data_IF_474319104319
#
_entry.id   IF_474319104319
#
_cell.length_a   1.000
_cell.length_b   1.000
_cell.length_c   1.000
_cell.angle_alpha   90.00
_cell.angle_beta   90.00
_cell.angle_gamma   90.00
#
_symmetry.space_group_name_H-M   'P 1'
#
loop_
_entity.id
_entity.type
_entity.pdbx_description
1 polymer ?
#
# COMPACT_ATOMS: atom_id res chain seq x y z
N UNK A 1 -18.94 10.73 -11.48
CA UNK A 1 -18.63 9.63 -11.24
C UNK A 1 -17.71 9.14 -11.60
N UNK A 2 -17.37 8.11 -10.36
CA UNK A 2 -16.18 7.44 -10.58
C UNK A 2 -15.93 5.62 -11.07
N UNK A 3 -14.82 5.66 -11.84
CA UNK A 3 -15.31 4.26 -12.63
C UNK A 3 -14.01 3.40 -12.48
N UNK A 4 -14.57 2.23 -12.04
CA UNK A 4 -13.32 1.00 -12.07
C UNK A 4 -13.72 0.25 -12.76
N UNK A 5 -12.75 -0.91 -13.37
CA UNK A 5 -12.45 -1.77 -14.00
C UNK A 5 -13.88 -2.76 -13.30
N UNK A 6 -13.66 -2.96 -11.82
CA UNK A 6 -14.36 -3.69 -11.14
C UNK A 6 -14.85 -3.29 -9.58
N UNK A 7 -16.34 -3.37 -9.71
CA UNK A 7 -16.73 -2.94 -8.45
C UNK A 7 -17.43 -4.16 -7.45
N UNK A 8 -17.65 -4.07 -6.10
CA UNK A 8 -18.03 -5.02 -5.04
C UNK A 8 -19.09 -4.69 -4.46
N UNK A 9 -20.27 -5.62 -4.03
CA UNK A 9 -21.18 -5.41 -3.82
C UNK A 9 -21.53 -6.45 -2.53
N UNK A 10 -21.03 -8.04 -2.48
CA UNK A 10 -20.42 -8.66 -1.88
C UNK A 10 -19.64 -8.50 -0.78
N UNK A 11 -20.39 -8.92 0.25
CA UNK A 11 -19.64 -8.60 2.03
C UNK A 11 -18.52 -8.99 2.14
N UNK A 12 -18.07 -10.20 1.69
CA UNK A 12 -17.01 -10.88 1.32
C UNK A 12 -15.69 -9.98 0.80
N UNK A 13 -16.01 -9.74 -0.27
CA UNK A 13 -15.15 -8.69 -1.08
C UNK A 13 -15.13 -7.42 -0.24
N UNK A 14 -16.15 -6.88 0.09
CA UNK A 14 -15.71 -5.82 0.77
C UNK A 14 -14.79 -5.94 1.96
N UNK A 15 -15.11 -7.01 2.92
CA UNK A 15 -14.49 -7.25 3.98
C UNK A 15 -12.53 -7.15 3.75
N UNK A 16 -12.81 -8.08 2.39
CA UNK A 16 -11.08 -8.23 2.09
C UNK A 16 -10.30 -6.58 1.54
N UNK A 17 -11.02 -6.33 0.90
CA UNK A 17 -10.80 -4.85 0.64
C UNK A 17 -10.36 -4.09 2.07
N UNK A 18 -11.41 -4.02 2.91
CA UNK A 18 -11.26 -3.69 4.49
C UNK A 18 -9.60 -4.28 4.89
N UNK A 19 -9.63 -5.48 4.74
CA UNK A 19 -8.67 -5.83 5.89
C UNK A 19 -7.28 -5.64 4.89
N UNK A 20 -7.29 -4.92 3.80
CA UNK A 20 -5.81 -3.96 2.93
C UNK A 20 -6.39 -3.04 3.47
N UNK A 21 -6.80 -2.53 3.51
CA UNK A 21 -6.83 -1.29 3.66
C UNK A 21 -6.29 -0.79 5.41
N UNK A 22 -6.54 -1.62 6.51
CA UNK A 22 -6.12 -1.98 7.73
C UNK A 22 -4.51 -1.96 7.74
N UNK A 23 -3.75 -2.74 6.37
CA UNK A 23 -2.58 -3.21 6.55
C UNK A 23 -1.71 -1.85 6.16
N UNK A 24 -2.47 -0.74 5.32
CA UNK A 24 -1.75 0.27 4.49
C UNK A 24 -1.94 2.02 5.13
N UNK A 25 -0.79 2.04 6.36
CA UNK A 25 -1.44 3.53 6.72
C UNK A 25 -0.68 4.14 6.50
N UNK A 26 -0.70 5.54 6.34
CA UNK A 26 0.10 6.86 5.87
C UNK A 26 1.17 6.96 6.08
N UNK A 27 2.30 6.75 4.91
CA UNK A 27 3.95 7.07 4.93
C UNK A 27 4.12 5.28 5.33
N UNK A 28 3.61 4.35 5.26
CA UNK A 28 4.51 2.99 5.03
C UNK A 28 5.01 2.98 3.75
N UNK A 29 6.04 2.22 4.04
CA UNK A 29 6.79 1.56 2.93
C UNK A 29 6.60 0.20 2.71
N UNK A 30 6.35 -0.11 1.60
CA UNK A 30 5.49 -1.53 1.16
C UNK A 30 5.61 -2.01 -0.20
N UNK A 31 5.63 -3.30 -0.49
CA UNK A 31 5.47 -4.05 -1.81
C UNK A 31 4.52 -4.77 -1.68
N UNK A 32 3.40 -3.62 -2.86
CA UNK A 32 2.58 -4.69 -3.13
C UNK A 32 2.24 -5.60 -4.30
N UNK A 33 1.74 -6.58 -4.29
CA UNK A 33 1.68 -8.23 -4.84
C UNK A 33 0.41 -7.80 -6.00
N UNK A 34 0.06 -7.88 -6.93
CA UNK A 34 -0.95 -7.97 -7.79
C UNK A 34 -1.57 -9.12 -8.44
N UNK A 35 -2.41 -9.41 -8.66
CA UNK A 35 -2.86 -10.47 -9.46
C UNK A 35 -2.26 -10.66 -10.53
N UNK A 36 -1.99 -9.99 -11.26
CA UNK A 36 -0.93 -10.29 -12.37
C UNK A 36 0.35 -10.55 -12.05
N UNK A 37 0.64 -10.90 -11.30
CA UNK A 37 1.92 -11.24 -10.47
C UNK A 37 2.95 -10.22 -10.63
N UNK A 38 2.52 -9.11 -11.02
CA UNK A 38 3.58 -8.17 -10.47
C UNK A 38 3.67 -7.52 -8.93
N UNK A 39 4.85 -6.58 -9.08
CA UNK A 39 5.31 -6.14 -7.79
C UNK A 39 5.23 -5.02 -7.91
N UNK A 40 4.84 -3.70 -6.75
CA UNK A 40 4.83 -2.16 -6.92
C UNK A 40 5.56 -2.19 -5.55
N UNK A 41 6.03 -1.26 -5.69
CA UNK A 41 6.91 -1.00 -4.39
C UNK A 41 6.83 0.58 -4.18
N UNK A 42 6.86 1.16 -3.02
CA UNK A 42 6.41 2.72 -2.72
C UNK A 42 6.20 3.06 -1.41
N UNK A 43 6.02 4.18 -1.05
CA UNK A 43 5.30 4.53 0.34
C UNK A 43 4.04 5.34 -0.33
N UNK A 44 2.63 4.65 0.83
CA UNK A 44 1.17 5.22 0.95
C UNK A 44 1.29 6.56 1.36
N UNK A 45 0.61 7.24 0.38
CA UNK A 45 0.37 8.61 0.37
C UNK A 45 -0.46 9.05 1.18
N UNK A 46 -1.40 8.04 1.46
CA UNK A 46 -2.51 8.21 2.59
C UNK A 46 -3.05 6.91 2.33
N UNK A 47 -3.45 6.64 3.95
CA UNK A 47 -4.81 5.42 4.38
C UNK A 47 -5.60 5.88 3.25
N UNK A 48 -5.93 4.48 2.27
CA UNK A 48 -7.02 4.50 1.37
C UNK A 48 -8.50 4.16 1.79
N UNK A 49 -9.35 4.46 1.61
CA UNK A 49 -11.24 4.11 2.07
C UNK A 49 -11.74 3.70 1.37
N UNK A 50 -12.74 2.98 1.71
CA UNK A 50 -13.48 2.57 0.45
C UNK A 50 -14.29 3.12 0.00
N UNK A 51 -15.00 3.55 -0.85
CA UNK A 51 -15.93 4.36 -1.71
C UNK A 51 -16.52 3.85 -2.52
N UNK A 52 -17.47 4.07 -3.36
CA UNK A 52 -18.43 4.11 -4.98
C UNK A 52 -17.81 4.43 -5.52
N UNK A 53 -18.00 3.34 -6.47
CA UNK A 53 -17.72 3.29 -7.95
C UNK A 53 -18.45 2.54 -8.74
N UNK A 54 -18.81 3.07 -10.15
CA UNK A 54 -19.25 2.29 -11.11
C UNK A 54 -18.51 1.97 -12.44
N UNK A 55 -19.13 0.64 -12.47
CA UNK A 55 -18.00 -0.40 -13.63
C UNK A 55 -18.47 0.44 -15.11
N UNK A 56 -17.96 -0.05 -15.70
CA UNK A 56 -18.06 0.08 -17.31
C UNK A 56 -19.50 -0.18 -17.71
N UNK A 57 -20.42 -0.86 -17.16
CA UNK A 57 -21.28 -1.55 -17.34
C UNK A 57 -22.91 -0.69 -16.80
N UNK A 58 -22.13 0.32 -15.79
CA UNK A 58 -22.87 1.07 -15.43
C UNK A 58 -23.25 0.70 -13.81
N UNK A 59 -23.08 -0.57 -13.00
CA UNK A 59 -23.41 -1.21 -11.90
C UNK A 59 -22.51 -0.48 -10.66
N UNK A 60 -23.24 -0.20 -9.85
CA UNK A 60 -22.49 0.25 -8.76
C UNK A 60 -22.29 -0.58 -7.53
N UNK A 61 -20.87 -0.56 -7.40
CA UNK A 61 -20.20 -0.95 -6.41
C UNK A 61 -19.19 -0.01 -5.28
N UNK A 62 -18.55 -1.01 -4.08
CA UNK A 62 -17.91 -0.32 -3.37
C UNK A 62 -16.16 -1.02 -4.30
N UNK A 63 -15.26 -0.25 -3.82
CA UNK A 63 -13.91 -0.24 -3.91
C UNK A 63 -12.78 0.59 -3.46
N UNK A 64 -11.54 0.65 -3.59
CA UNK A 64 -10.77 1.67 -2.96
C UNK A 64 -9.52 1.27 -3.63
N UNK A 65 -8.74 2.73 -3.58
CA UNK A 65 -7.75 2.97 -3.76
C UNK A 65 -6.45 3.43 -3.52
N UNK A 66 -4.95 2.74 -3.70
CA UNK A 66 -4.26 3.31 -3.15
C UNK A 66 -3.08 3.95 -3.54
N UNK A 67 -2.56 5.13 -3.13
CA UNK A 67 -1.51 5.79 -3.69
C UNK A 67 -0.23 5.53 -3.31
N UNK A 68 0.83 5.34 -4.13
CA UNK A 68 2.15 4.75 -4.18
C UNK A 68 3.01 5.78 -4.46
N UNK A 69 3.85 6.53 -3.69
CA UNK A 69 4.51 7.54 -3.90
C UNK A 69 6.08 6.60 -4.41
N UNK A 70 6.35 6.63 -5.58
CA UNK A 70 7.82 5.63 -5.91
C UNK A 70 8.62 6.62 -5.95
N UNK A 71 10.10 6.55 -4.71
CA UNK A 71 10.85 7.29 -4.65
C UNK A 71 12.07 7.33 -5.94
N UNK A 72 12.45 8.05 -5.95
CA UNK A 72 13.45 7.91 -7.29
C UNK A 72 14.67 7.57 -6.77
N UNK A 73 14.63 5.83 -6.53
CA UNK A 73 16.26 5.59 -5.70
C UNK A 73 17.14 5.71 -6.95
N UNK A 74 16.75 4.71 -7.89
CA UNK A 74 17.48 4.65 -9.39
C UNK A 74 17.50 5.57 -10.02
N UNK A 75 16.37 5.77 -10.45
CA UNK A 75 15.82 6.02 -11.48
C UNK A 75 15.24 7.65 -11.42
N UNK A 76 15.66 8.74 -11.61
CA UNK A 76 15.26 10.11 -10.64
C UNK A 76 14.18 10.37 -11.66
N UNK A 77 14.48 10.09 -12.87
CA UNK A 77 13.08 10.65 -13.82
C UNK A 77 11.80 10.01 -14.42
N UNK A 78 11.76 8.83 -12.90
CA UNK A 78 10.60 7.76 -13.07
C UNK A 78 10.11 8.34 -11.86
N UNK A 79 10.56 9.11 -11.34
CA UNK A 79 9.93 9.44 -9.44
C UNK A 79 8.68 9.85 -10.08
N UNK A 80 7.21 9.57 -8.96
CA UNK A 80 5.76 9.66 -9.64
C UNK A 80 4.94 9.12 -8.28
N UNK A 81 3.92 8.85 -9.08
CA UNK A 81 3.08 8.02 -7.81
C UNK A 81 2.34 7.13 -8.88
N UNK A 82 1.80 6.10 -8.20
CA UNK A 82 0.69 4.69 -9.26
C UNK A 82 -0.40 4.70 -8.18
N UNK A 83 -1.47 5.01 -8.76
CA UNK A 83 -2.84 4.48 -8.01
C UNK A 83 -2.93 3.43 -8.35
N UNK A 84 -3.77 2.00 -7.55
CA UNK A 84 -3.87 1.31 -7.72
C UNK A 84 -5.00 0.44 -6.66
N UNK A 85 -6.05 -0.03 -7.61
CA UNK A 85 -7.07 -0.64 -7.27
C UNK A 85 -6.72 -1.70 -6.26
N UNK A 86 -7.31 -1.77 -5.02
CA UNK A 86 -7.06 -2.67 -3.85
C UNK A 86 -7.64 -4.06 -4.21
N UNK A 87 -9.00 -3.84 -5.10
CA UNK A 87 -9.58 -5.74 -5.39
C UNK A 87 -7.91 -6.54 -6.34
N UNK A 88 -7.44 -5.64 -6.78
CA UNK A 88 -6.10 -6.07 -7.94
C UNK A 88 -4.99 -6.51 -6.85
N UNK A 89 -4.88 -6.10 -5.43
CA UNK A 89 -3.72 -6.79 -4.46
C UNK A 89 -4.09 -8.03 -3.81
N UNK A 90 -3.20 -8.78 -4.00
CA UNK A 90 -3.13 -10.20 -3.37
C UNK A 90 -2.47 -10.31 -1.98
N UNK A 91 -1.50 -9.08 -1.79
CA UNK A 91 -0.61 -9.33 -0.56
C UNK A 91 0.16 -7.88 -0.64
N UNK A 92 0.16 -7.91 0.94
CA UNK A 92 1.31 -6.62 0.96
C UNK A 92 1.93 -7.43 1.96
N UNK A 93 3.45 -6.50 1.55
CA UNK A 93 4.50 -6.86 2.73
C UNK A 93 4.90 -5.71 3.01
N UNK A 94 4.94 -5.42 4.55
CA UNK A 94 5.95 -3.83 4.84
C UNK A 94 7.35 -4.00 4.54
N UNK A 95 7.75 -3.21 4.21
CA UNK A 95 9.02 -2.89 3.93
C UNK A 95 9.74 -2.05 5.02
N UNK A 96 10.22 -2.14 6.17
CA UNK A 96 10.56 -1.87 7.19
C UNK A 96 12.18 -1.82 7.32
N UNK A 97 11.89 -0.21 8.14
CA UNK A 97 12.61 0.63 8.61
C UNK A 97 13.38 -0.40 9.58
N UNK A 98 13.72 -1.48 9.94
CA UNK A 98 14.58 -2.16 10.95
C UNK A 98 14.20 -3.51 10.36
N UNK A 99 14.37 -3.62 10.12
CA UNK A 99 15.44 -4.78 9.75
C UNK A 99 15.78 -5.09 9.22
N UNK A 100 16.28 -4.19 9.35
CA UNK A 100 16.99 -3.58 8.32
C UNK A 100 17.67 -3.29 8.70
N UNK A 101 17.22 -2.70 9.55
CA UNK A 101 17.28 -2.08 9.88
C UNK A 101 18.45 -1.70 9.71
N UNK A 102 18.61 -1.87 9.91
CA UNK A 102 19.04 -0.87 9.96
C UNK A 102 19.31 -0.23 9.27
N UNK A 103 19.15 0.09 9.11
CA UNK A 103 19.60 1.56 8.77
C UNK A 103 19.59 2.61 8.97
N UNK A 104 19.04 2.61 9.52
CA UNK A 104 18.62 3.02 10.11
C UNK A 104 18.37 3.32 10.36
N UNK A 105 18.65 4.16 10.74
CA UNK A 105 18.36 4.59 11.58
C UNK A 105 18.18 4.96 11.72
N UNK A 106 17.92 5.49 12.32
CA UNK A 106 17.71 6.11 12.13
C UNK A 106 18.04 6.22 13.14
N UNK A 107 17.62 7.38 12.92
CA UNK A 107 17.98 7.79 13.42
C UNK A 107 17.85 7.66 14.52
N UNK A 108 17.88 7.72 14.82
CA UNK A 108 17.18 7.43 15.32
C UNK A 108 17.18 6.94 15.54
N UNK A 109 18.00 6.72 15.76
CA UNK A 109 17.48 5.80 16.01
C UNK A 109 17.64 5.39 16.06
N UNK A 110 17.91 5.11 15.77
CA UNK A 110 18.64 4.65 16.27
C UNK A 110 18.88 3.77 16.04
N UNK A 111 18.65 3.30 16.08
CA UNK A 111 18.94 2.94 16.07
C UNK A 111 18.30 2.18 16.31
N UNK A 112 18.70 2.33 16.05
CA UNK A 112 18.74 1.36 16.42
C UNK A 112 18.35 0.96 16.81
N UNK A 113 18.34 0.95 17.12
CA UNK A 113 19.00 0.51 17.46
C UNK A 113 18.20 -0.01 17.84
N UNK A 114 17.85 0.23 17.55
CA UNK A 114 17.81 0.05 18.22
C UNK A 114 16.98 -0.65 17.77
N UNK A 115 17.18 -0.14 17.86
CA UNK A 115 16.93 -1.12 18.60
C UNK A 115 16.27 -0.84 18.51
N UNK A 116 16.18 -1.21 18.55
CA UNK A 116 15.85 -1.79 18.62
C UNK A 116 15.50 -1.56 18.92
N UNK A 117 15.26 -1.74 18.84
CA UNK A 117 14.69 -2.18 19.44
C UNK A 117 14.21 -2.59 19.25
N UNK A 118 14.18 -2.18 18.94
CA UNK A 118 13.94 -2.08 19.13
C UNK A 118 13.98 -2.62 18.85
N UNK A 119 13.86 -2.94 19.17
CA UNK A 119 14.07 -2.89 19.16
C UNK A 119 14.18 -3.29 19.02
N UNK A 120 14.64 -3.18 18.83
CA UNK A 120 14.15 -3.44 18.93
C UNK A 120 13.86 -4.28 18.98
N UNK A 121 14.07 -4.77 18.86
CA UNK A 121 14.24 -4.60 18.96
C UNK A 121 13.81 -4.97 19.01
N UNK A 122 13.89 -5.36 18.72
CA UNK A 122 13.68 -5.45 19.06
C UNK A 122 13.49 -5.88 18.96
#
# INVERSE_FOLDING_TARGET
>A
MRIADTVHTRQADIDRIQSLIVQLNSDDRVALRLDDGRELRGIVAFKPTIQQFFDRGGREGSNAIVRLEQPALEAPEQAGWIDVFLDRVVAVRHLDRHKLEPWYPRVGEPAADATRPDAAPR
#
